data_IF_218563549517
#
_entry.id   IF_218563549517
#
_cell.length_a   1.000
_cell.length_b   1.000
_cell.length_c   1.000
_cell.angle_alpha   90.00
_cell.angle_beta   90.00
_cell.angle_gamma   90.00
#
_symmetry.space_group_name_H-M   'P 1'
#
loop_
_entity.id
_entity.type
_entity.pdbx_description
1 polymer ?
#
# COMPACT_ATOMS: atom_id res chain seq x y z
N UNK A 1 15.10 -13.14 23.17
CA UNK A 1 13.73 -13.41 22.68
C UNK A 1 13.33 -14.03 22.78
N UNK A 2 12.68 -14.90 23.55
CA UNK A 2 12.16 -16.05 23.57
C UNK A 2 11.40 -16.67 22.53
N UNK A 3 11.79 -18.11 22.92
CA UNK A 3 11.53 -19.25 21.91
C UNK A 3 9.93 -18.99 21.03
N UNK A 4 9.07 -18.44 22.53
CA UNK A 4 7.30 -18.19 22.29
C UNK A 4 7.50 -17.46 21.39
N UNK A 5 7.84 -16.32 21.25
CA UNK A 5 7.47 -14.96 20.43
C UNK A 5 8.21 -15.58 19.15
N UNK A 6 9.36 -15.96 18.28
CA UNK A 6 9.82 -16.82 17.08
C UNK A 6 8.57 -17.73 16.82
N UNK A 7 8.42 -18.58 17.45
CA UNK A 7 7.20 -19.22 16.81
C UNK A 7 5.87 -18.39 16.68
N UNK A 8 5.38 -17.30 17.13
CA UNK A 8 3.93 -16.78 17.28
C UNK A 8 4.50 -15.37 15.52
N UNK A 9 5.60 -15.38 15.02
CA UNK A 9 6.22 -14.73 14.06
C UNK A 9 5.95 -15.57 12.73
N UNK A 10 5.76 -16.92 12.93
CA UNK A 10 5.47 -17.89 11.85
C UNK A 10 3.99 -17.90 11.05
N UNK A 11 2.88 -17.72 11.93
CA UNK A 11 2.04 -17.42 10.62
C UNK A 11 1.69 -16.09 10.00
N UNK A 12 2.53 -14.87 10.39
CA UNK A 12 2.76 -13.42 9.79
C UNK A 12 3.44 -13.63 8.52
N UNK A 13 4.56 -14.41 8.82
CA UNK A 13 5.74 -14.88 7.83
C UNK A 13 4.69 -15.83 6.61
N UNK A 14 3.89 -16.95 6.52
CA UNK A 14 3.28 -17.85 5.92
C UNK A 14 2.03 -17.02 5.71
N UNK A 15 1.48 -16.15 6.33
CA UNK A 15 0.49 -14.74 5.57
C UNK A 15 1.33 -14.36 4.95
N UNK A 16 2.15 -13.43 4.58
CA UNK A 16 3.12 -12.59 3.91
C UNK A 16 3.45 -13.94 2.72
N UNK A 17 4.34 -14.63 2.85
CA UNK A 17 4.41 -15.79 1.92
C UNK A 17 2.99 -15.97 0.93
N UNK A 18 1.86 -16.35 1.64
CA UNK A 18 0.82 -16.88 0.49
C UNK A 18 0.24 -15.31 0.23
N UNK A 19 0.16 -14.63 0.31
CA UNK A 19 0.12 -12.74 0.03
C UNK A 19 0.93 -12.73 -1.68
N UNK A 20 2.32 -12.93 -1.31
CA UNK A 20 3.23 -12.75 -2.53
C UNK A 20 3.21 -13.97 -3.88
N UNK A 21 3.05 -15.37 -3.12
CA UNK A 21 2.96 -16.54 -4.17
C UNK A 21 1.71 -16.99 -4.99
N UNK A 22 0.85 -16.52 -4.00
CA UNK A 22 -0.56 -17.26 -4.58
C UNK A 22 -1.36 -16.77 -5.58
N UNK A 23 -0.93 -15.60 -5.62
CA UNK A 23 -1.52 -14.80 -6.68
C UNK A 23 -0.92 -14.72 -8.17
N UNK A 24 0.40 -15.29 -7.71
CA UNK A 24 1.25 -15.47 -9.20
C UNK A 24 0.84 -17.32 -9.67
N UNK A 25 0.69 -18.32 -8.79
CA UNK A 25 0.55 -19.62 -8.73
C UNK A 25 -0.60 -19.93 -9.53
N UNK A 26 -1.84 -19.35 -8.61
CA UNK A 26 -3.06 -19.97 -8.87
C UNK A 26 -4.09 -18.39 -8.32
N UNK A 27 -3.99 -17.58 -9.50
CA UNK A 27 -5.16 -16.12 -9.36
C UNK A 27 -6.22 -16.42 -9.27
N UNK A 28 -6.75 -17.30 -10.05
CA UNK A 28 -8.51 -17.36 -10.24
C UNK A 28 -8.73 -17.87 -8.42
N UNK A 29 -8.04 -18.93 -7.66
CA UNK A 29 -8.22 -19.84 -6.61
C UNK A 29 -8.35 -18.34 -5.42
N UNK A 30 -6.91 -17.71 -5.86
CA UNK A 30 -6.40 -16.76 -4.98
C UNK A 30 -7.91 -15.59 -4.50
N UNK A 31 -8.56 -15.05 -6.07
CA UNK A 31 -8.95 -14.02 -5.64
C UNK A 31 -10.51 -14.63 -5.15
N UNK A 32 -10.82 -16.01 -4.61
CA UNK A 32 -11.96 -16.74 -4.46
C UNK A 32 -12.00 -16.58 -3.16
N UNK A 33 -10.24 -17.35 -2.21
CA UNK A 33 -10.09 -17.62 -1.21
C UNK A 33 -9.45 -17.11 -0.20
N UNK A 34 -9.08 -15.37 -0.89
CA UNK A 34 -8.18 -14.77 -0.15
C UNK A 34 -8.84 -14.11 1.18
N UNK A 35 -9.84 -13.97 1.56
CA UNK A 35 -10.72 -14.21 2.64
C UNK A 35 -10.71 -15.10 3.71
N UNK A 36 -10.50 -16.23 3.21
CA UNK A 36 -10.04 -17.52 4.04
C UNK A 36 -9.25 -17.47 4.61
N UNK A 37 -7.79 -17.39 3.63
CA UNK A 37 -6.43 -17.62 4.09
C UNK A 37 -6.30 -16.40 4.96
N UNK A 38 -6.62 -15.52 4.94
CA UNK A 38 -6.49 -14.61 5.76
C UNK A 38 -7.27 -14.52 7.32
N UNK A 39 -8.45 -15.19 7.55
CA UNK A 39 -8.75 -15.46 8.52
C UNK A 39 -7.50 -16.79 9.05
N UNK A 40 -7.74 -17.82 8.34
CA UNK A 40 -6.90 -18.74 8.82
C UNK A 40 -5.93 -18.51 9.23
N UNK A 41 -4.67 -17.82 8.77
CA UNK A 41 -3.28 -17.31 9.42
C UNK A 41 -3.57 -16.36 10.54
N UNK A 42 -4.90 -15.45 10.69
CA UNK A 42 -5.09 -14.89 11.32
C UNK A 42 -5.13 -15.86 12.73
N UNK A 43 -6.12 -16.87 12.80
CA UNK A 43 -6.96 -17.43 13.79
C UNK A 43 -5.15 -18.15 14.65
N UNK A 44 -4.85 -18.91 13.62
CA UNK A 44 -3.71 -19.65 13.64
C UNK A 44 -2.34 -18.54 14.52
N UNK A 45 -2.44 -17.17 14.61
CA UNK A 45 -1.57 -16.50 15.52
C UNK A 45 -2.70 -16.10 16.85
N UNK A 46 -3.82 -16.12 16.70
CA UNK A 46 -4.70 -15.64 18.24
C UNK A 46 -4.85 -16.73 18.93
N UNK A 47 -4.96 -17.99 18.54
CA UNK A 47 -5.22 -18.60 19.54
C UNK A 47 -4.34 -19.48 19.91
N UNK A 48 -2.99 -19.69 19.31
CA UNK A 48 -2.00 -19.52 20.19
C UNK A 48 -1.35 -18.38 21.96
N UNK A 49 -1.86 -17.07 21.09
CA UNK A 49 -1.46 -16.14 21.40
C UNK A 49 -2.12 -16.20 22.68
N UNK A 50 -3.98 -16.16 22.43
CA UNK A 50 -4.46 -16.38 24.05
C UNK A 50 -4.37 -17.03 25.10
N UNK A 51 -3.81 -18.43 24.49
CA UNK A 51 -3.60 -19.53 24.95
C UNK A 51 -2.53 -19.06 26.23
N UNK A 52 -1.34 -18.88 25.63
CA UNK A 52 -0.10 -17.80 26.17
C UNK A 52 0.33 -16.97 26.91
N UNK A 53 -0.95 -15.78 26.89
CA UNK A 53 -0.70 -14.71 27.46
C UNK A 53 -2.47 -14.20 28.02
N UNK A 54 -3.12 -15.49 27.76
CA UNK A 54 -4.65 -15.25 28.09
C UNK A 54 -5.51 -14.03 27.55
N UNK A 55 -6.76 -14.93 27.62
CA UNK A 55 -7.60 -14.28 27.15
C UNK A 55 -8.02 -12.81 27.06
N UNK A 56 -8.01 -12.36 28.07
CA UNK A 56 -8.26 -11.12 28.63
C UNK A 56 -7.09 -9.96 27.88
N UNK A 57 -5.89 -10.53 27.55
CA UNK A 57 -4.40 -9.43 27.36
C UNK A 57 -4.54 -10.01 25.75
N UNK A 58 -5.06 -10.91 25.23
CA UNK A 58 -5.15 -11.29 23.32
C UNK A 58 -6.52 -10.34 23.24
N UNK A 59 -7.44 -10.06 23.86
CA UNK A 59 -8.87 -9.41 23.39
C UNK A 59 -8.46 -7.72 23.44
N UNK A 60 -7.47 -7.14 24.16
CA UNK A 60 -7.39 -6.20 24.45
C UNK A 60 -6.32 -5.87 23.40
N UNK A 61 -4.93 -6.54 23.35
CA UNK A 61 -4.38 -6.21 22.35
C UNK A 61 -5.13 -6.74 20.66
N UNK A 62 -6.15 -7.27 20.52
CA UNK A 62 -7.00 -6.64 19.26
C UNK A 62 -7.12 -5.72 18.99
N UNK A 63 -8.04 -5.46 19.79
CA UNK A 63 -8.72 -4.00 19.98
C UNK A 63 -7.66 -2.96 19.93
N UNK A 64 -6.95 -2.95 20.68
CA UNK A 64 -5.80 -1.94 20.82
C UNK A 64 -5.11 -1.88 18.70
N UNK A 65 -4.80 -2.99 18.11
CA UNK A 65 -4.59 -2.78 17.02
C UNK A 65 -5.91 -2.43 16.23
N UNK A 66 -7.06 -3.13 16.24
CA UNK A 66 -8.03 -2.43 15.49
C UNK A 66 -8.44 -1.01 15.43
N UNK A 67 -8.42 -0.58 16.34
CA UNK A 67 -8.95 0.52 16.78
C UNK A 67 -7.89 1.53 16.87
N UNK A 68 -6.56 1.59 17.26
CA UNK A 68 -4.98 2.03 17.63
C UNK A 68 -4.60 2.31 15.85
N UNK A 69 -4.14 0.80 15.72
CA UNK A 69 -3.95 1.04 14.06
C UNK A 69 -4.69 1.16 13.06
N UNK A 70 -5.46 -0.17 12.69
CA UNK A 70 -6.25 -0.04 11.56
C UNK A 70 -7.40 1.09 11.47
N UNK A 71 -8.16 1.33 12.15
CA UNK A 71 -9.13 2.64 12.02
C UNK A 71 -8.19 4.14 11.56
N UNK A 72 -7.26 4.03 12.67
CA UNK A 72 -6.29 4.96 12.17
C UNK A 72 -5.76 5.52 10.37
N UNK A 73 -5.29 4.42 10.33
CA UNK A 73 -4.87 4.15 8.75
C UNK A 73 -5.78 3.75 7.61
N UNK A 74 -6.99 3.60 7.76
CA UNK A 74 -8.25 3.49 7.18
C UNK A 74 -8.49 5.22 6.97
N UNK A 75 -9.08 5.73 8.31
CA UNK A 75 -8.92 7.17 8.39
C UNK A 75 -8.47 8.03 7.35
N UNK A 76 -7.43 7.79 7.49
CA UNK A 76 -5.86 8.76 6.35
C UNK A 76 -6.15 8.24 5.45
N UNK A 77 -6.35 7.22 5.26
CA UNK A 77 -6.20 6.48 3.52
C UNK A 77 -7.73 7.33 3.00
N UNK A 78 -8.88 7.05 3.62
CA UNK A 78 -10.33 8.02 3.23
C UNK A 78 -9.77 9.46 2.85
N UNK A 79 -9.23 9.99 4.21
CA UNK A 79 -9.07 11.55 3.72
C UNK A 79 -8.33 11.42 2.51
N UNK A 80 -7.01 10.72 2.25
CA UNK A 80 -6.23 10.79 1.46
C UNK A 80 -7.33 10.58 -0.07
N UNK A 81 -8.06 9.97 0.05
CA UNK A 81 -8.91 9.80 -1.44
C UNK A 81 -9.81 10.43 -1.56
N UNK A 82 -10.42 11.15 -0.83
CA UNK A 82 -11.08 12.14 -0.73
C UNK A 82 -10.57 13.19 -1.38
N UNK A 83 -9.77 13.82 -0.89
CA UNK A 83 -8.55 14.78 -1.70
C UNK A 83 -8.50 14.57 -2.68
N UNK A 84 -7.84 13.69 -2.98
CA UNK A 84 -6.92 13.31 -4.49
C UNK A 84 -8.47 13.33 -5.39
N UNK A 85 -9.86 12.18 -4.70
CA UNK A 85 -10.25 12.04 -5.92
C UNK A 85 -11.17 13.31 -6.11
N UNK A 86 -11.22 14.41 -5.76
CA UNK A 86 -11.72 15.18 -6.37
C UNK A 86 -11.14 16.47 -7.17
N UNK A 87 -9.96 16.59 -7.40
CA UNK A 87 -8.78 16.89 -8.19
C UNK A 87 -8.40 16.51 -9.65
N UNK A 88 -9.41 17.53 -10.42
CA UNK A 88 -9.33 16.58 -12.32
C UNK A 88 -8.32 17.59 -12.72
N UNK A 89 -7.08 17.21 -13.25
CA UNK A 89 -6.19 17.47 -14.25
C UNK A 89 -6.97 17.58 -15.54
N UNK A 90 -7.46 18.20 -15.97
CA UNK A 90 -7.98 18.86 -17.59
C UNK A 90 -7.22 19.47 -18.32
N UNK A 91 -6.21 18.45 -19.64
CA UNK A 91 -5.36 19.03 -20.32
C UNK A 91 -5.31 19.22 -21.56
N UNK A 92 -5.40 19.82 -23.00
CA UNK A 92 -5.08 19.27 -24.26
C UNK A 92 -3.96 18.24 -24.48
N UNK A 93 -3.03 18.49 -23.62
CA UNK A 93 -1.83 18.02 -23.69
C UNK A 93 -1.41 16.76 -24.68
N UNK A 94 -0.67 16.66 -25.86
CA UNK A 94 -0.46 15.17 -26.26
C UNK A 94 0.88 15.21 -25.70
N UNK A 95 0.62 14.02 -25.58
CA UNK A 95 1.88 12.77 -24.79
C UNK A 95 2.95 12.64 -25.37
N UNK A 96 4.04 13.38 -25.97
CA UNK A 96 5.07 13.52 -26.37
C UNK A 96 5.76 12.87 -25.43
N UNK A 97 7.20 12.22 -25.66
CA UNK A 97 8.29 12.21 -24.73
C UNK A 97 8.84 12.69 -24.14
N UNK A 98 9.17 13.98 -24.07
CA UNK A 98 9.36 15.01 -23.21
C UNK A 98 8.12 15.62 -22.52
N UNK A 99 6.83 15.21 -22.45
CA UNK A 99 5.99 15.89 -21.60
C UNK A 99 5.38 14.42 -21.22
N UNK A 100 5.59 13.40 -21.33
CA UNK A 100 5.44 12.02 -20.50
C UNK A 100 6.74 12.14 -19.59
N UNK A 101 7.65 12.71 -19.48
CA UNK A 101 8.76 12.82 -18.71
C UNK A 101 8.65 13.73 -17.82
N UNK A 102 8.21 14.73 -18.54
CA UNK A 102 7.69 15.88 -17.30
C UNK A 102 6.51 15.53 -16.35
N UNK A 103 5.67 14.83 -17.20
CA UNK A 103 4.75 14.46 -16.30
C UNK A 103 4.82 13.13 -15.13
N UNK A 104 5.69 12.46 -15.56
CA UNK A 104 6.45 10.99 -14.69
C UNK A 104 6.85 11.66 -13.41
N UNK A 105 8.14 12.95 -13.74
CA UNK A 105 8.51 13.20 -12.89
C UNK A 105 7.86 14.57 -12.27
N UNK A 106 7.09 15.15 -12.65
CA UNK A 106 5.81 15.98 -11.30
C UNK A 106 5.24 14.82 -10.71
N UNK A 107 4.44 13.78 -11.26
CA UNK A 107 3.85 13.08 -10.67
C UNK A 107 4.68 12.29 -9.17
N UNK A 108 6.01 11.68 -9.20
CA UNK A 108 7.05 11.20 -8.37
C UNK A 108 7.39 12.73 -7.27
N UNK A 109 7.71 13.80 -7.99
CA UNK A 109 7.08 14.77 -7.16
C UNK A 109 6.33 14.69 -5.93
N UNK A 110 4.89 15.11 -6.30
CA UNK A 110 4.05 14.88 -5.94
C UNK A 110 3.67 13.83 -5.05
N UNK A 111 3.66 12.73 -5.74
CA UNK A 111 3.72 11.36 -4.42
C UNK A 111 4.30 11.67 -3.23
N UNK A 112 5.60 12.02 -3.32
CA UNK A 112 5.97 12.70 -1.92
C UNK A 112 5.79 13.21 -0.81
N UNK A 113 4.80 14.04 -1.39
CA UNK A 113 3.91 15.35 -0.85
C UNK A 113 2.93 14.91 -0.73
N UNK A 114 1.73 14.56 -1.28
CA UNK A 114 0.25 13.56 -0.97
C UNK A 114 0.13 12.53 -0.60
N UNK A 115 1.35 11.47 -0.93
CA UNK A 115 1.23 10.19 -1.08
C UNK A 115 0.90 9.44 -2.50
N UNK A 116 1.72 8.10 -2.71
CA UNK A 116 1.95 7.36 -3.64
C UNK A 116 0.42 7.42 -4.58
N UNK A 117 -0.75 7.11 -3.16
CA UNK A 117 -1.92 7.00 -3.61
C UNK A 117 -2.77 8.00 -4.47
N UNK A 118 -2.84 9.15 -3.60
CA UNK A 118 -3.28 10.30 -4.01
C UNK A 118 -2.64 11.08 -5.25
N UNK A 119 -1.43 10.94 -5.31
CA UNK A 119 -0.11 11.16 -6.86
C UNK A 119 -1.08 10.01 -7.56
N UNK A 120 -0.63 9.13 -7.44
CA UNK A 120 -1.08 7.96 -8.09
C UNK A 120 -2.84 8.22 -9.58
N UNK A 121 -3.88 8.22 -8.25
CA UNK A 121 -5.35 9.14 -8.79
C UNK A 121 -5.06 10.65 -9.39
N UNK A 122 -4.51 11.24 -9.27
CA UNK A 122 -4.43 12.36 -9.75
C UNK A 122 -3.84 12.29 -10.85
N UNK A 123 -2.46 11.78 -11.19
CA UNK A 123 -2.13 11.62 -12.81
C UNK A 123 -2.40 10.18 -13.51
N UNK A 124 -2.75 9.38 -12.98
CA UNK A 124 -3.00 8.33 -13.85
C UNK A 124 -4.04 8.52 -15.19
N UNK A 125 -5.32 9.50 -15.07
CA UNK A 125 -6.16 9.71 -15.91
C UNK A 125 -5.30 10.64 -17.12
N UNK A 126 -4.97 11.47 -16.38
CA UNK A 126 -4.17 12.22 -17.79
C UNK A 126 -2.87 12.04 -18.37
N UNK A 127 -2.20 11.10 -17.78
CA UNK A 127 -1.30 10.12 -19.00
C UNK A 127 -1.65 9.51 -19.52
N UNK A 128 -2.65 8.22 -19.10
CA UNK A 128 -3.71 7.80 -20.21
C UNK A 128 -4.16 8.25 -21.24
N UNK A 129 -4.80 9.24 -21.07
CA UNK A 129 -6.19 10.35 -22.29
C UNK A 129 -4.52 10.78 -23.06
N UNK A 130 -3.59 11.41 -22.53
CA UNK A 130 -2.46 12.30 -23.60
C UNK A 130 -2.17 11.28 -23.90
N UNK A 131 -2.02 10.02 -23.81
CA UNK A 131 -1.51 8.97 -24.59
C UNK A 131 -2.42 8.34 -25.66
N UNK A 132 -3.49 8.23 -25.37
CA UNK A 132 -4.79 7.87 -26.12
C UNK A 132 -4.10 6.79 -27.77
N UNK A 133 -3.86 7.95 -28.27
CA UNK A 133 -3.50 8.20 -29.90
C UNK A 133 -2.33 7.07 -29.83
N UNK A 134 -1.94 6.58 -29.06
CA UNK A 134 -0.36 5.52 -29.03
C UNK A 134 -1.02 4.18 -29.21
N UNK A 135 -0.55 3.31 -29.84
CA UNK A 135 -1.00 1.98 -29.64
C UNK A 135 -0.02 1.39 -28.81
N UNK A 136 1.10 1.48 -28.78
CA UNK A 136 1.81 0.94 -27.28
C UNK A 136 2.46 1.43 -26.29
N UNK A 137 1.95 1.70 -25.17
CA UNK A 137 1.54 2.55 -24.10
C UNK A 137 2.19 1.94 -22.71
N UNK A 138 1.97 0.73 -22.95
CA UNK A 138 2.39 -0.04 -21.87
C UNK A 138 3.63 0.32 -20.72
N UNK A 139 4.88 0.76 -22.25
CA UNK A 139 6.11 0.91 -21.33
C UNK A 139 5.49 2.19 -20.44
N UNK A 140 5.05 3.42 -20.61
CA UNK A 140 4.95 4.81 -19.94
C UNK A 140 3.94 4.28 -18.45
N UNK A 141 3.10 3.24 -19.29
CA UNK A 141 2.46 2.67 -17.21
C UNK A 141 3.13 1.96 -16.66
N UNK A 142 4.37 1.02 -17.29
CA UNK A 142 5.03 0.40 -16.03
C UNK A 142 5.93 1.39 -15.67
N UNK A 143 6.38 2.72 -16.14
CA UNK A 143 7.45 3.64 -15.88
C UNK A 143 6.54 4.10 -14.76
N UNK A 144 4.89 4.78 -14.63
CA UNK A 144 4.39 5.36 -14.25
C UNK A 144 3.98 4.77 -12.70
N UNK A 145 3.87 3.89 -13.07
CA UNK A 145 4.00 2.50 -11.73
C UNK A 145 5.20 2.64 -10.97
N UNK A 146 6.35 2.25 -11.14
CA UNK A 146 7.44 2.33 -10.57
C UNK A 146 8.24 3.69 -9.72
N UNK A 147 7.68 4.94 -11.02
CA UNK A 147 8.34 6.15 -10.50
C UNK A 147 7.05 6.98 -9.56
N UNK A 148 5.83 7.22 -9.86
CA UNK A 148 4.79 7.52 -9.04
C UNK A 148 4.06 6.93 -7.93
N UNK A 149 3.92 5.26 -8.17
CA UNK A 149 3.00 4.94 -7.59
C UNK A 149 4.15 3.91 -6.45
N UNK A 150 5.67 4.47 -6.52
CA UNK A 150 6.58 4.07 -6.14
C UNK A 150 7.19 4.79 -5.56
N UNK A 151 8.93 4.70 -6.28
CA UNK A 151 9.83 5.49 -5.69
C UNK A 151 9.09 6.80 -5.41
N UNK A 152 8.52 7.73 -5.70
CA UNK A 152 8.07 8.74 -5.26
C UNK A 152 7.66 9.08 -3.94
N UNK A 153 7.31 7.68 -3.25
CA UNK A 153 6.67 7.57 -2.00
C UNK A 153 7.62 7.82 -0.78
N UNK A 154 8.59 7.31 -1.31
CA UNK A 154 10.12 6.95 -0.80
C UNK A 154 11.35 8.05 -0.16
N UNK A 155 10.54 9.22 -0.75
CA UNK A 155 11.61 10.39 -0.48
C UNK A 155 10.65 11.14 0.50
N UNK A 156 9.96 10.64 1.05
CA UNK A 156 9.37 11.59 2.64
C UNK A 156 8.89 10.48 3.40
N UNK A 157 8.40 11.03 4.89
CA UNK A 157 8.01 9.53 5.64
C UNK A 157 5.95 9.95 5.84
N UNK A 158 5.83 10.57 4.98
CA UNK A 158 4.40 10.52 4.72
C UNK A 158 4.09 10.30 3.24
N UNK A 159 5.14 9.80 2.37
CA UNK A 159 4.70 9.36 0.82
C UNK A 159 4.13 8.12 0.91
N UNK A 160 4.50 7.17 1.48
CA UNK A 160 4.16 6.07 1.57
C UNK A 160 3.24 5.88 3.08
N UNK A 161 2.03 5.17 3.03
CA UNK A 161 1.31 4.53 4.08
C UNK A 161 2.10 3.72 5.31
N UNK A 162 2.90 2.69 4.67
CA UNK A 162 4.02 1.92 5.60
C UNK A 162 5.25 2.98 6.41
N UNK A 163 5.69 3.62 5.60
CA UNK A 163 6.89 4.35 6.02
C UNK A 163 6.60 5.61 6.87
N UNK A 164 5.23 6.16 7.03
CA UNK A 164 4.79 6.66 7.25
C UNK A 164 4.04 6.14 9.06
N UNK A 165 3.51 4.85 9.16
CA UNK A 165 3.34 4.19 9.99
C UNK A 165 4.49 3.66 11.51
N UNK A 166 5.75 3.31 10.53
CA UNK A 166 7.12 3.03 10.63
C UNK A 166 7.34 4.35 11.69
N UNK A 167 7.41 5.41 11.02
CA UNK A 167 7.77 6.54 11.26
C UNK A 167 7.18 7.55 12.77
N UNK A 168 5.94 7.00 13.05
CA UNK A 168 4.93 7.07 13.83
C UNK A 168 4.90 6.90 14.68
N UNK A 169 5.91 5.52 14.61
CA UNK A 169 6.21 4.80 16.00
C UNK A 169 7.78 4.66 16.43
N UNK A 170 8.13 5.79 16.02
CA UNK A 170 9.77 6.35 16.34
C UNK A 170 10.92 5.61 15.53
N UNK A 171 10.91 4.86 14.27
CA UNK A 171 11.39 4.58 13.47
C UNK A 171 11.83 5.96 12.79
N UNK A 172 13.59 6.46 13.09
CA UNK A 172 13.89 7.50 12.24
C UNK A 172 14.22 7.19 10.37
N UNK A 173 13.61 7.90 9.81
CA UNK A 173 13.73 8.45 8.68
C UNK A 173 14.77 7.86 7.89
N UNK A 174 15.54 9.13 8.30
CA UNK A 174 17.27 9.17 8.03
C UNK A 174 18.24 8.93 8.86
N UNK A 175 18.65 7.88 8.34
CA UNK A 175 20.09 6.94 9.41
C UNK A 175 21.24 6.49 7.97
#
# INVERSE_FOLDING_TARGET
MSNTLLMLCIPFAGLLLCIAVMPLVKPEWWEKHQAHAVILWSLLFAIPFALFYGAPKAVETVLECLIGDYLTFIVLLFGLFCVAGNIKLEGSLVGNPKVNVIMLAVGTFFSSCIGTTGASMLFVRPIIQMNSWRKNKRHIMVFFIFLVSNIGGCLTPIGDPPLLMGFSRGVSFFW
#
